data_IF_077818024258
#
_entry.id   IF_077818024258
#
_cell.length_a   1.000
_cell.length_b   1.000
_cell.length_c   1.000
_cell.angle_alpha   90.00
_cell.angle_beta   90.00
_cell.angle_gamma   90.00
#
_symmetry.space_group_name_H-M   'P 1'
#
loop_
_entity.id
_entity.type
_entity.pdbx_description
1 polymer ?
#
# COMPACT_ATOMS: atom_id res chain seq x y z
N UNK A 1 18.82 -12.72 23.19
CA UNK A 1 17.52 -12.84 22.40
C UNK A 1 16.76 -13.37 23.58
N UNK A 2 16.66 -13.89 24.54
CA UNK A 2 15.77 -13.59 25.64
C UNK A 2 15.51 -12.92 26.68
N UNK A 3 16.62 -12.03 26.51
CA UNK A 3 16.30 -10.47 27.45
C UNK A 3 15.22 -9.57 27.01
N UNK A 4 15.31 -9.61 25.79
CA UNK A 4 14.28 -8.44 25.28
C UNK A 4 12.99 -8.48 25.45
N UNK A 5 12.20 -10.04 25.64
CA UNK A 5 11.03 -10.61 26.29
C UNK A 5 10.31 -9.81 27.37
N UNK A 6 11.38 -10.20 28.02
CA UNK A 6 11.30 -9.70 29.15
C UNK A 6 10.43 -8.01 30.02
N UNK A 7 11.23 -7.33 29.01
CA UNK A 7 11.08 -5.70 29.37
C UNK A 7 10.16 -4.94 28.72
N UNK A 8 9.19 -6.07 27.76
CA UNK A 8 8.43 -5.39 27.05
C UNK A 8 6.91 -6.82 27.12
N UNK A 9 5.76 -6.45 28.19
CA UNK A 9 4.72 -7.71 28.63
C UNK A 9 4.15 -7.87 27.17
N UNK A 10 4.37 -9.62 26.78
CA UNK A 10 4.35 -9.80 25.60
C UNK A 10 3.11 -10.05 24.98
N UNK A 11 1.65 -9.52 25.99
CA UNK A 11 0.42 -9.46 25.87
C UNK A 11 0.28 -8.56 25.49
N UNK A 12 0.48 -7.11 25.93
CA UNK A 12 0.06 -5.89 25.73
C UNK A 12 0.11 -4.93 24.48
N UNK A 13 1.10 -4.77 23.92
CA UNK A 13 1.32 -4.20 22.52
C UNK A 13 1.20 -4.43 21.42
N UNK A 14 0.06 -4.62 20.65
CA UNK A 14 -0.10 -4.67 19.23
C UNK A 14 0.65 -3.90 18.54
N UNK A 15 0.80 -2.61 19.10
CA UNK A 15 1.61 -1.22 18.43
C UNK A 15 3.45 -1.66 18.40
N UNK A 16 3.93 -2.31 19.61
CA UNK A 16 5.12 -3.05 19.37
C UNK A 16 5.56 -4.21 18.74
N UNK A 17 4.58 -4.93 18.51
CA UNK A 17 4.29 -6.14 17.34
C UNK A 17 4.22 -5.71 15.79
N UNK A 18 3.64 -4.44 15.86
CA UNK A 18 3.33 -4.02 14.51
C UNK A 18 4.32 -3.08 14.01
N UNK A 19 5.12 -2.74 14.76
CA UNK A 19 6.68 -2.21 14.71
C UNK A 19 8.02 -3.35 14.20
N UNK A 20 7.91 -4.29 15.10
CA UNK A 20 8.78 -5.44 14.91
C UNK A 20 8.58 -6.23 13.91
N UNK A 21 7.30 -6.27 13.40
CA UNK A 21 6.47 -7.02 12.13
C UNK A 21 7.41 -6.10 10.98
N UNK A 22 7.47 -5.19 11.04
CA UNK A 22 7.56 -3.99 9.56
C UNK A 22 9.31 -4.06 9.87
N UNK A 23 10.28 -4.19 11.07
CA UNK A 23 10.97 -4.35 11.03
C UNK A 23 11.60 -5.71 10.54
N UNK A 24 11.66 -6.87 11.12
CA UNK A 24 12.15 -8.32 11.23
C UNK A 24 11.67 -8.51 9.67
N UNK A 25 10.87 -8.60 8.83
CA UNK A 25 11.11 -8.61 7.13
C UNK A 25 11.98 -7.84 7.03
N UNK A 26 12.70 -7.16 6.86
CA UNK A 26 13.67 -6.31 5.85
C UNK A 26 15.26 -6.30 6.82
N UNK A 27 15.62 -7.57 7.72
CA UNK A 27 17.14 -7.57 8.47
C UNK A 27 17.80 -6.20 8.68
N UNK A 28 16.98 -5.18 9.42
CA UNK A 28 17.42 -4.36 10.18
C UNK A 28 18.03 -4.74 11.23
N UNK A 29 19.04 -5.74 11.18
CA UNK A 29 19.72 -5.83 12.24
C UNK A 29 20.42 -5.08 12.91
N UNK A 30 20.72 -5.13 14.24
CA UNK A 30 21.53 -4.30 14.89
C UNK A 30 20.94 -3.02 15.57
N UNK A 31 20.28 -2.15 14.95
CA UNK A 31 19.32 -1.08 15.50
C UNK A 31 17.98 -1.02 15.99
N UNK A 32 17.05 -2.48 16.06
CA UNK A 32 15.66 -2.78 16.32
C UNK A 32 15.32 -2.07 18.04
N UNK A 33 15.98 -2.21 18.79
CA UNK A 33 15.56 -1.77 19.84
C UNK A 33 15.54 -0.45 20.20
N UNK A 34 16.65 0.45 19.60
CA UNK A 34 16.50 2.12 20.18
C UNK A 34 15.53 2.48 19.12
N UNK A 35 15.19 1.75 18.24
CA UNK A 35 14.44 2.60 17.05
C UNK A 35 12.75 1.27 17.42
N UNK A 36 12.81 0.91 17.78
CA UNK A 36 11.62 0.53 18.08
C UNK A 36 10.70 1.42 19.21
N UNK A 37 12.11 1.25 20.77
CA UNK A 37 11.48 2.32 21.68
C UNK A 37 11.29 4.06 21.67
N UNK A 38 12.15 3.97 20.16
CA UNK A 38 11.84 5.47 20.35
C UNK A 38 10.44 5.94 19.27
N UNK A 39 10.42 4.92 18.35
CA UNK A 39 8.93 4.54 17.89
C UNK A 39 7.79 4.86 19.27
N UNK A 40 8.11 3.38 19.74
CA UNK A 40 6.76 3.19 20.94
C UNK A 40 6.75 4.07 21.81
N UNK A 41 7.45 5.95 22.09
CA UNK A 41 7.95 6.65 22.26
C UNK A 41 7.10 7.74 21.66
N UNK A 42 7.40 7.92 20.26
CA UNK A 42 7.05 8.77 19.82
C UNK A 42 5.35 8.91 18.98
N UNK A 43 5.40 7.76 19.03
CA UNK A 43 3.64 6.93 18.83
C UNK A 43 2.75 7.18 20.04
N UNK A 44 2.85 7.14 21.36
CA UNK A 44 1.95 6.74 22.41
C UNK A 44 2.02 8.47 23.15
N UNK A 45 3.26 9.82 22.90
CA UNK A 45 3.42 10.64 22.48
C UNK A 45 1.98 11.40 21.95
N UNK A 46 1.60 11.12 20.88
CA UNK A 46 1.03 11.44 19.86
C UNK A 46 -0.61 10.83 19.86
N UNK A 47 -0.41 9.44 20.73
CA UNK A 47 -1.98 8.25 20.96
C UNK A 47 -2.19 9.08 22.27
N UNK A 48 -3.32 10.00 22.68
CA UNK A 48 -4.32 10.24 23.64
C UNK A 48 -4.55 8.35 23.86
N UNK A 49 -5.56 8.67 24.87
CA UNK A 49 -6.46 6.82 25.23
C UNK A 49 -7.53 6.66 24.18
N UNK A 50 -7.76 7.24 23.00
CA UNK A 50 -8.94 6.96 22.27
C UNK A 50 -8.23 7.38 20.51
N UNK A 51 -7.61 6.86 19.88
CA UNK A 51 -6.82 6.37 18.63
C UNK A 51 -7.74 5.20 18.10
N UNK A 52 -8.27 5.21 16.84
CA UNK A 52 -8.97 4.01 16.30
C UNK A 52 -8.15 3.37 15.10
N UNK A 53 -7.58 1.78 15.83
CA UNK A 53 -6.53 1.15 15.36
C UNK A 53 -6.62 1.10 13.77
N UNK A 54 -7.34 2.04 12.49
CA UNK A 54 -6.89 2.50 11.87
C UNK A 54 -6.31 3.24 11.19
N UNK A 55 -6.08 4.14 12.12
CA UNK A 55 -5.38 5.28 11.82
C UNK A 55 -3.77 5.61 12.68
N UNK A 56 -3.51 4.21 13.32
CA UNK A 56 -2.66 3.77 14.35
C UNK A 56 -1.14 4.02 13.10
N UNK A 57 -1.25 3.10 12.17
CA UNK A 57 -0.12 3.01 11.27
C UNK A 57 -0.02 3.64 10.09
N UNK A 58 -1.19 4.67 9.82
CA UNK A 58 -0.81 6.09 9.37
C UNK A 58 0.13 7.18 9.84
N UNK A 59 -0.61 7.06 11.08
CA UNK A 59 0.30 7.94 12.12
C UNK A 59 1.81 7.12 11.98
N UNK A 60 1.96 5.79 12.78
CA UNK A 60 3.24 5.50 13.04
C UNK A 60 4.22 5.76 11.86
N UNK A 61 3.90 5.24 10.33
CA UNK A 61 4.48 6.01 9.17
C UNK A 61 4.99 7.64 8.81
N UNK A 62 4.28 7.78 9.21
CA UNK A 62 4.45 9.38 9.32
C UNK A 62 5.43 9.87 10.05
N UNK A 63 5.57 8.79 11.27
CA UNK A 63 6.60 9.21 12.64
C UNK A 63 8.01 8.85 12.33
N UNK A 64 7.59 7.59 11.43
CA UNK A 64 8.66 7.16 11.02
C UNK A 64 9.68 8.12 10.25
N UNK A 65 8.92 8.29 9.17
CA UNK A 65 9.63 9.63 7.86
C UNK A 65 10.18 11.03 8.60
N UNK A 66 9.46 11.30 9.72
CA UNK A 66 9.70 12.60 10.23
C UNK A 66 11.51 12.40 11.19
N UNK A 67 11.62 11.34 11.41
CA UNK A 67 12.76 10.61 11.83
C UNK A 67 14.04 9.73 10.20
N UNK A 68 13.14 10.36 9.86
CA UNK A 68 14.50 9.86 8.13
C UNK A 68 16.05 10.94 8.66
N UNK A 69 15.85 12.04 8.81
CA UNK A 69 16.56 12.52 9.02
C UNK A 69 17.80 12.15 10.53
N UNK A 70 17.62 11.78 10.97
CA UNK A 70 18.48 10.59 11.65
C UNK A 70 18.86 9.65 11.76
N UNK A 71 18.46 8.27 10.76
CA UNK A 71 18.29 7.14 10.02
C UNK A 71 17.71 6.64 8.94
N UNK A 72 18.41 6.17 7.61
CA UNK A 72 18.11 5.87 7.25
C UNK A 72 16.68 4.44 6.91
N UNK A 73 17.50 3.78 8.32
CA UNK A 73 16.27 2.67 8.77
C UNK A 73 15.04 2.98 9.21
N UNK A 74 14.48 4.68 9.65
CA UNK A 74 13.36 5.29 9.87
C UNK A 74 12.44 5.46 8.06
N UNK A 75 13.26 6.07 7.34
CA UNK A 75 12.99 5.57 5.93
C UNK A 75 12.06 4.60 5.34
N UNK A 76 12.68 3.03 5.97
CA UNK A 76 12.97 1.82 5.50
C UNK A 76 11.30 2.00 6.00
N UNK A 77 11.37 2.04 7.34
CA UNK A 77 10.29 1.52 8.41
C UNK A 77 8.78 2.32 7.84
N UNK A 78 9.06 3.73 7.69
CA UNK A 78 7.86 4.46 7.14
C UNK A 78 7.24 3.95 5.59
N UNK A 79 8.12 3.36 5.09
CA UNK A 79 7.71 2.74 3.79
C UNK A 79 7.15 1.41 3.87
N UNK A 80 7.33 0.59 5.07
CA UNK A 80 6.81 -0.54 5.04
C UNK A 80 5.67 -0.86 5.83
N UNK A 81 5.24 0.46 7.38
CA UNK A 81 4.25 0.37 7.87
C UNK A 81 3.12 0.86 6.76
N UNK A 82 3.90 2.16 5.94
CA UNK A 82 2.36 2.33 4.79
C UNK A 82 1.69 1.45 3.87
N UNK A 83 2.78 0.79 3.16
CA UNK A 83 2.77 -0.61 2.49
C UNK A 83 1.77 -1.47 3.18
N UNK A 84 1.89 -2.00 4.33
CA UNK A 84 1.50 -2.42 5.65
C UNK A 84 -0.29 -2.61 5.61
N UNK A 85 0.02 -0.93 5.93
CA UNK A 85 -1.52 -0.22 5.86
C UNK A 85 -2.21 -0.08 4.29
N UNK A 86 -1.46 -0.02 3.60
CA UNK A 86 -2.46 -0.48 2.03
C UNK A 86 -2.88 -1.72 2.13
N UNK A 87 -2.04 -2.85 2.51
CA UNK A 87 -2.40 -4.31 2.22
C UNK A 87 -3.73 -4.82 3.38
N UNK A 88 -3.63 -4.06 4.22
CA UNK A 88 -4.51 -4.77 5.07
C UNK A 88 -5.71 -4.07 4.37
N UNK A 89 -5.76 -2.64 4.26
CA UNK A 89 -7.32 -1.86 3.69
C UNK A 89 -7.84 -2.63 2.27
N UNK A 90 -6.71 -2.36 1.46
CA UNK A 90 -7.33 -3.17 0.13
C UNK A 90 -7.19 -4.57 0.02
N UNK A 91 -8.14 -4.42 -1.49
CA UNK A 91 -8.74 -6.16 -1.72
C UNK A 91 -7.01 -7.09 -1.76
N UNK A 92 -7.52 -8.26 -1.41
CA UNK A 92 -6.26 -8.79 -1.81
C UNK A 92 -5.99 -9.95 -3.17
N UNK A 93 -6.68 -9.27 -4.27
CA UNK A 93 -6.81 -10.30 -5.33
C UNK A 93 -6.63 -8.81 -6.74
N UNK A 94 -6.43 -8.77 -7.83
CA UNK A 94 -6.55 -7.66 -8.51
C UNK A 94 -8.14 -7.76 -8.91
N UNK A 95 -8.64 -8.75 -9.24
CA UNK A 95 -9.57 -8.78 -10.15
C UNK A 95 -10.95 -8.29 -8.78
N UNK A 96 -11.08 -8.86 -7.31
CA UNK A 96 -11.48 -8.12 -5.93
C UNK A 96 -11.71 -7.04 -6.24
N UNK A 97 -10.19 -6.13 -6.17
CA UNK A 97 -10.19 -4.46 -6.54
C UNK A 97 -10.68 -4.38 -7.49
N UNK A 98 -10.93 -4.97 -8.63
CA UNK A 98 -11.28 -4.33 -10.27
C UNK A 98 -13.18 -4.54 -9.83
N UNK A 99 -13.88 -5.60 -8.98
CA UNK A 99 -14.54 -5.81 -8.75
C UNK A 99 -15.40 -4.59 -8.18
N UNK A 100 -14.63 -4.43 -6.52
CA UNK A 100 -14.82 -3.58 -6.04
C UNK A 100 -15.07 -2.16 -6.15
N UNK A 101 -14.09 -1.54 -7.29
CA UNK A 101 -13.83 -0.45 -8.50
C UNK A 101 -15.19 -0.42 -9.35
N UNK A 102 -15.53 -1.49 -9.76
CA UNK A 102 -16.56 -1.06 -10.74
C UNK A 102 -18.07 -0.97 -10.30
N UNK A 103 -18.22 -1.47 -8.57
CA UNK A 103 -19.34 -1.08 -7.99
C UNK A 103 -19.45 0.42 -7.24
N UNK A 104 -18.14 0.77 -7.56
CA UNK A 104 -18.28 2.24 -7.09
C UNK A 104 -18.11 2.64 -8.37
N UNK A 105 -18.49 2.56 -9.57
CA UNK A 105 -18.39 3.26 -10.87
C UNK A 105 -17.00 3.74 -11.30
N UNK A 106 -15.99 3.44 -10.92
CA UNK A 106 -14.71 3.81 -11.37
C UNK A 106 -14.00 2.97 -12.10
N UNK A 107 -14.86 1.92 -12.49
CA UNK A 107 -14.21 1.10 -13.64
C UNK A 107 -15.43 0.93 -14.31
N UNK A 108 -15.43 0.72 -15.99
CA UNK A 108 -16.48 0.38 -16.99
C UNK A 108 -16.59 -0.81 -17.41
N UNK A 109 -18.24 -1.73 -17.52
CA UNK A 109 -18.34 -2.65 -17.64
C UNK A 109 -17.82 -3.54 -18.59
N UNK A 110 -17.20 -2.91 -20.05
CA UNK A 110 -16.32 -3.58 -20.44
C UNK A 110 -14.57 -3.85 -20.20
N UNK A 111 -14.19 -2.77 -19.41
CA UNK A 111 -13.43 -3.40 -18.82
C UNK A 111 -13.13 -4.27 -17.75
N UNK A 112 -14.13 -4.38 -17.03
CA UNK A 112 -14.53 -5.40 -16.09
C UNK A 112 -14.66 -7.14 -17.16
N UNK A 113 -15.18 -7.14 -18.14
CA UNK A 113 -15.73 -7.92 -18.62
C UNK A 113 -14.02 -8.54 -19.18
N UNK A 114 -13.23 -7.71 -19.38
CA UNK A 114 -11.52 -8.09 -20.05
C UNK A 114 -11.24 -8.63 -18.74
N UNK A 115 -11.34 -8.39 -17.49
CA UNK A 115 -10.85 -8.48 -16.29
C UNK A 115 -11.33 -10.22 -15.95
N UNK A 116 -12.92 -10.48 -16.12
CA UNK A 116 -13.48 -11.49 -15.76
C UNK A 116 -12.77 -12.98 -16.85
N UNK A 117 -12.87 -12.32 -18.12
CA UNK A 117 -12.27 -13.47 -19.06
C UNK A 117 -11.06 -13.67 -18.58
N UNK A 118 -10.26 -12.91 -17.99
CA UNK A 118 -8.66 -13.54 -18.14
C UNK A 118 -8.37 -13.46 -16.47
N UNK A 119 -9.41 -13.57 -15.93
CA UNK A 119 -8.95 -13.59 -14.24
C UNK A 119 -7.96 -13.97 -13.23
N UNK A 120 -7.46 -15.44 -13.82
CA UNK A 120 -6.51 -16.24 -13.19
C UNK A 120 -4.98 -15.96 -14.01
N UNK A 121 -5.42 -15.43 -15.13
CA UNK A 121 -3.88 -14.97 -15.29
C UNK A 121 -3.45 -13.57 -15.09
N UNK A 122 -4.75 -12.74 -15.43
CA UNK A 122 -3.85 -11.35 -14.58
C UNK A 122 -3.90 -11.40 -13.15
N UNK A 123 -4.24 -12.14 -11.85
CA UNK A 123 -4.38 -12.18 -10.72
C UNK A 123 -2.83 -12.95 -10.50
N UNK A 124 -2.36 -13.72 -11.70
CA UNK A 124 -1.16 -14.66 -11.86
C UNK A 124 0.27 -13.70 -11.76
N UNK A 125 -0.49 -12.37 -12.35
CA UNK A 125 0.81 -11.84 -13.36
C UNK A 125 1.28 -10.37 -12.03
N UNK A 126 0.53 -10.68 -10.94
CA UNK A 126 0.88 -9.87 -9.88
C UNK A 126 2.52 -10.50 -9.21
N UNK A 127 3.18 -9.57 -9.25
CA UNK A 127 4.37 -9.80 -8.49
C UNK A 127 4.60 -8.80 -7.19
N UNK A 128 4.08 -8.96 -5.84
CA UNK A 128 4.08 -8.17 -4.76
C UNK A 128 5.30 -7.72 -4.64
N UNK A 129 6.53 -8.05 -4.80
CA UNK A 129 7.77 -8.10 -4.24
C UNK A 129 8.31 -6.56 -4.60
N UNK A 130 7.75 -6.83 -5.91
CA UNK A 130 7.82 -5.40 -6.75
C UNK A 130 7.57 -3.69 -5.82
N UNK A 131 6.73 -3.85 -4.97
CA UNK A 131 6.19 -3.04 -4.06
C UNK A 131 7.12 -2.68 -2.68
N UNK A 132 8.36 -3.26 -2.52
CA UNK A 132 9.44 -3.06 -2.09
C UNK A 132 10.68 -1.79 -2.92
N UNK A 133 10.16 -1.62 -4.01
CA UNK A 133 10.69 -0.41 -5.06
C UNK A 133 10.56 0.65 -4.68
N UNK A 134 9.36 1.31 -4.01
CA UNK A 134 8.85 2.41 -3.32
C UNK A 134 9.32 2.95 -2.33
N UNK A 135 9.41 4.20 -2.36
CA UNK A 135 9.69 5.15 -0.59
C UNK A 135 8.55 5.29 -0.47
N UNK A 136 8.07 5.76 0.99
CA UNK A 136 7.37 5.99 2.00
C UNK A 136 6.17 7.63 0.87
N UNK A 137 7.17 8.64 0.15
CA UNK A 137 6.73 9.58 -0.18
C UNK A 137 6.38 9.11 -1.96
N UNK A 138 6.68 8.13 -2.50
CA UNK A 138 5.80 7.43 -3.53
C UNK A 138 4.95 6.83 -3.07
N UNK A 139 4.23 6.18 -2.14
CA UNK A 139 3.29 5.31 -1.54
C UNK A 139 2.31 6.07 -1.22
N UNK A 140 2.66 7.04 -0.37
CA UNK A 140 1.61 8.25 -0.05
C UNK A 140 1.20 8.64 -1.53
N UNK A 141 2.29 9.37 -2.19
CA UNK A 141 1.39 10.04 -3.81
C UNK A 141 0.59 8.85 -4.39
N UNK A 142 1.04 8.09 -4.35
CA UNK A 142 0.12 6.88 -4.97
C UNK A 142 -1.09 6.52 -4.27
N UNK A 143 -1.21 6.77 -3.17
CA UNK A 143 -2.55 6.37 -2.28
C UNK A 143 -3.35 7.74 -2.55
N UNK A 144 -2.68 8.95 -2.28
CA UNK A 144 -3.70 9.94 -1.93
C UNK A 144 -3.94 10.63 -3.94
N UNK A 145 -3.44 10.34 -5.11
CA UNK A 145 -3.94 10.45 -6.15
C UNK A 145 -4.08 9.40 -7.18
N UNK A 146 -3.69 8.05 -7.37
CA UNK A 146 -3.85 7.44 -8.36
C UNK A 146 -4.54 5.81 -8.05
N UNK A 147 -4.46 5.56 -6.51
CA UNK A 147 -4.95 4.16 -6.37
C UNK A 147 -6.67 4.61 -6.18
N UNK A 148 -7.30 3.67 -6.48
CA UNK A 148 -8.77 3.45 -6.65
C UNK A 148 -9.18 3.70 -5.30
N UNK A 149 -10.23 4.75 -4.88
CA UNK A 149 -10.62 4.51 -3.70
C UNK A 149 -12.20 5.36 -3.32
N UNK A 150 -12.67 5.06 -2.70
CA UNK A 150 -14.36 5.75 -2.66
C UNK A 150 -14.59 6.08 -0.97
N UNK A 151 -14.73 7.62 -0.80
CA UNK A 151 -14.43 8.02 0.71
C UNK A 151 -13.44 8.20 1.70
N UNK A 152 -13.37 6.85 2.40
CA UNK A 152 -12.41 6.70 2.98
C UNK A 152 -11.87 4.73 2.97
N UNK A 153 -12.54 4.20 2.44
CA UNK A 153 -12.21 3.23 1.68
C UNK A 153 -11.23 3.11 0.17
N UNK A 154 -9.80 2.50 0.53
CA UNK A 154 -8.95 2.11 -0.71
C UNK A 154 -9.31 0.48 -0.84
N UNK A 155 -9.20 0.75 -2.14
CA UNK A 155 -9.52 -0.26 -2.86
C UNK A 155 -8.13 -1.18 -3.73
N UNK A 156 -7.18 -0.57 -3.80
CA UNK A 156 -6.41 -1.29 -4.54
C UNK A 156 -5.13 -0.64 -4.25
N UNK A 157 -3.57 -1.97 -4.50
CA UNK A 157 -2.46 -1.81 -4.12
C UNK A 157 -1.81 -1.41 -5.19
N UNK A 158 -0.73 -0.97 -4.49
CA UNK A 158 0.48 -0.73 -5.98
C UNK A 158 0.53 -0.87 -7.40
N UNK A 159 0.74 -2.55 -7.55
CA UNK A 159 1.11 -3.03 -8.11
C UNK A 159 -0.68 -3.85 -8.94
N UNK A 160 -2.05 -3.52 -8.58
CA UNK A 160 -3.03 -3.43 -9.22
C UNK A 160 -3.08 -2.18 -9.93
N UNK A 161 -2.53 -0.84 -9.66
CA UNK A 161 -2.49 -0.11 -10.56
C UNK A 161 -1.98 -0.06 -11.95
N UNK A 162 -0.59 -0.64 -11.80
CA UNK A 162 0.16 -0.58 -12.98
C UNK A 162 -0.40 -1.73 -14.23
N UNK A 163 -0.80 -2.83 -12.98
CA UNK A 163 -1.72 -3.45 -14.12
C UNK A 163 -2.52 -3.19 -14.13
N UNK A 164 -3.95 -2.26 -14.07
CA UNK A 164 -5.12 -1.94 -14.86
C UNK A 164 -4.70 -0.80 -15.88
N UNK A 165 -3.26 -0.13 -15.49
CA UNK A 165 -3.10 0.34 -16.37
C UNK A 165 -2.34 0.08 -17.74
N UNK A 166 -1.95 -1.24 -17.42
CA UNK A 166 -1.16 -2.18 -18.57
C UNK A 166 -2.28 -3.02 -19.31
N UNK A 167 -3.24 -3.08 -18.63
CA UNK A 167 -4.62 -3.76 -19.10
C UNK A 167 -5.19 -2.87 -20.26
N UNK A 168 -5.89 -1.53 -19.74
CA UNK A 168 -6.13 -0.42 -20.31
C UNK A 168 -5.72 -0.02 -21.61
N UNK A 169 -4.56 -0.26 -21.85
CA UNK A 169 -3.17 0.02 -22.68
C UNK A 169 -3.68 -1.06 -23.66
N UNK A 170 -3.35 -2.15 -23.78
CA UNK A 170 -3.13 -3.70 -24.21
C UNK A 170 -4.56 -4.26 -24.44
N UNK A 171 -5.71 -4.07 -23.95
CA UNK A 171 -6.91 -4.76 -23.83
C UNK A 171 -6.97 -6.48 -23.75
N UNK A 172 -7.03 -7.08 -24.73
CA UNK A 172 -6.87 -8.18 -25.18
C UNK A 172 -5.67 -8.80 -25.42
N UNK A 173 -4.57 -8.23 -25.43
CA UNK A 173 -3.35 -8.55 -25.87
C UNK A 173 -2.25 -9.13 -24.38
N UNK A 174 -2.66 -10.21 -24.10
CA UNK A 174 -2.26 -10.32 -22.94
C UNK A 174 -0.75 -10.46 -22.69
N UNK A 175 0.31 -10.53 -23.75
CA UNK A 175 1.87 -10.58 -23.99
C UNK A 175 2.15 -8.93 -23.71
N UNK A 176 1.40 -8.29 -24.58
CA UNK A 176 1.91 -6.86 -24.22
C UNK A 176 1.81 -5.62 -23.01
N UNK A 177 -0.03 -6.84 -22.36
CA UNK A 177 -0.24 -6.23 -21.14
C UNK A 177 1.39 -6.73 -19.60
N UNK A 178 1.38 -8.25 -20.16
CA UNK A 178 2.45 -8.29 -19.08
C UNK A 178 4.07 -7.54 -19.10
N UNK A 179 4.29 -7.28 -20.64
CA UNK A 179 5.54 -6.42 -20.93
C UNK A 179 5.47 -5.03 -20.59
N UNK A 180 4.28 -4.34 -20.74
CA UNK A 180 4.20 -3.33 -19.91
C UNK A 180 3.98 -3.31 -18.20
N UNK A 181 3.28 -3.98 -17.79
CA UNK A 181 3.23 -4.28 -16.53
C UNK A 181 4.69 -4.49 -15.80
N UNK A 182 5.23 -5.17 -16.71
CA UNK A 182 6.73 -5.59 -15.88
C UNK A 182 7.95 -4.06 -15.92
N UNK A 183 7.46 -3.77 -17.17
CA UNK A 183 8.14 -2.49 -17.19
C UNK A 183 8.12 -1.35 -16.44
N UNK A 184 6.31 -1.24 -15.71
CA UNK A 184 6.06 -0.36 -14.45
C UNK A 184 5.95 -0.65 -13.36
N UNK A 185 5.97 -1.79 -13.05
CA UNK A 185 5.92 -2.14 -11.90
C UNK A 185 7.54 -2.24 -11.67
N UNK A 186 8.34 -2.30 -12.05
CA UNK A 186 9.92 -2.46 -12.07
C UNK A 186 10.45 -0.87 -12.02
N UNK A 187 9.28 0.35 -11.99
CA UNK A 187 9.80 1.91 -12.23
C UNK A 187 10.86 2.00 -13.18
N UNK A 188 11.03 1.22 -14.05
CA UNK A 188 11.97 1.28 -15.51
C UNK A 188 11.10 1.97 -17.09
N UNK A 189 10.04 2.36 -16.69
CA UNK A 189 9.05 3.39 -17.29
C UNK A 189 7.85 3.93 -16.62
N UNK A 190 7.44 5.02 -16.59
CA UNK A 190 6.17 5.47 -15.87
C UNK A 190 5.31 6.11 -16.73
N UNK A 191 4.45 5.45 -17.33
CA UNK A 191 2.93 6.21 -18.01
C UNK A 191 2.18 6.37 -16.55
N UNK A 192 1.81 7.95 -17.03
CA UNK A 192 0.57 8.87 -15.89
C UNK A 192 -0.58 7.87 -16.17
N UNK A 193 -1.55 7.17 -15.23
CA UNK A 193 -2.32 6.30 -15.47
C UNK A 193 -3.64 7.65 -15.76
N UNK A 194 -3.89 7.39 -17.02
CA UNK A 194 -5.37 8.91 -17.31
C UNK A 194 -6.57 8.22 -16.16
N UNK A 195 -6.54 9.03 -15.55
CA UNK A 195 -7.39 9.08 -14.51
C UNK A 195 -8.39 10.53 -14.14
N UNK A 196 -9.12 10.72 -14.86
CA UNK A 196 -9.59 12.11 -15.11
C UNK A 196 -10.48 11.90 -13.68
N UNK A 197 -10.07 12.23 -12.51
CA UNK A 197 -11.43 12.13 -11.57
C UNK A 197 -11.86 13.83 -11.04
N UNK A 198 -13.31 13.32 -11.70
CA UNK A 198 -14.58 14.16 -11.74
C UNK A 198 -15.01 13.86 -13.31
N UNK A 199 -15.81 12.87 -13.26
CA UNK A 199 -17.78 12.84 -14.34
C UNK A 199 -18.51 13.90 -13.05
N UNK A 200 -18.61 14.98 -12.58
CA UNK A 200 -19.56 15.75 -12.22
C UNK A 200 -20.68 15.29 -12.76
N UNK A 201 -21.49 14.17 -12.56
CA UNK A 201 -22.88 14.16 -12.95
C UNK A 201 -23.47 15.16 -13.30
N UNK A 202 -24.06 15.94 -14.05
CA UNK A 202 -25.23 16.95 -14.43
C UNK A 202 -26.30 17.03 -13.42
N UNK A 203 -26.79 18.27 -12.67
CA UNK A 203 -27.58 17.79 -12.01
C UNK A 203 -29.02 17.23 -13.02
N UNK A 204 -29.63 16.46 -12.53
CA UNK A 204 -31.27 15.76 -13.10
C UNK A 204 -31.78 16.80 -12.97
N UNK A 205 -32.25 18.11 -13.94
CA UNK A 205 -33.29 18.83 -14.49
C UNK A 205 -34.16 17.76 -14.33
#
# INVERSE_FOLDING_TARGET
MDEILILIPTSRNKLAARILNAISAHNLQGQEESLVLRMLSATKAHVGDAIDSKDIDPLMASLANSLDSVSSSYSILATRLELSSIYREAETSFSSAMETAKLYGRISGRFMDLVNRNRKTLNSMIEFDRDNYFTYSALRSLREKYLIQKGCVLVERPQYLWLRVALQMHLSDMEGVKIAYDLMSCLKYIQTPQYSPRVAQPPQG
#
